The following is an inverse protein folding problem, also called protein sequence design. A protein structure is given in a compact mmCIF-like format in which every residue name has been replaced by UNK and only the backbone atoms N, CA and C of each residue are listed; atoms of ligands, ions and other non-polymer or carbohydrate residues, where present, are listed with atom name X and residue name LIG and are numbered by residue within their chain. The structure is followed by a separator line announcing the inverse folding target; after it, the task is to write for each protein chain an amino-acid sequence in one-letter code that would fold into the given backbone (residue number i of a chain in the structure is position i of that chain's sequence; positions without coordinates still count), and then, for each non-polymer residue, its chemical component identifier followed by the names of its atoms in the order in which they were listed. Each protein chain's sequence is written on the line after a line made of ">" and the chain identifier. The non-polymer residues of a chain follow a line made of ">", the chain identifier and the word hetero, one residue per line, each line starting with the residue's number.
data_IF_250511510386
#
_entry.id   IF_250511510386
#
_cell.length_a   1.000
_cell.length_b   1.000
_cell.length_c   1.000
_cell.angle_alpha   90.00
_cell.angle_beta   90.00
_cell.angle_gamma   90.00
#
_symmetry.space_group_name_H-M   'P 1'
#
loop_
_entity.id
_entity.type
_entity.pdbx_description
1 polymer ?
#
# COMPACT_ATOMS: atom_id res chain seq x y z
N UNK A 1 21.72 14.16 13.60
CA UNK A 1 21.67 13.04 12.67
C UNK A 1 20.32 12.88 12.83
N UNK A 2 19.04 13.36 11.53
CA UNK A 2 17.90 12.82 11.78
C UNK A 2 17.73 11.63 11.02
N UNK A 3 16.86 11.07 11.81
CA UNK A 3 16.42 9.51 11.84
C UNK A 3 15.32 9.40 10.62
N UNK A 4 15.38 8.98 9.39
CA UNK A 4 14.50 9.23 8.91
C UNK A 4 13.18 8.53 9.62
N UNK A 5 11.55 9.66 9.51
CA UNK A 5 10.37 9.55 9.74
C UNK A 5 10.40 8.40 8.88
N UNK A 6 9.73 7.06 9.81
CA UNK A 6 9.27 5.97 9.27
C UNK A 6 9.18 5.78 8.05
N UNK A 7 10.06 5.52 6.55
CA UNK A 7 9.54 5.30 5.40
C UNK A 7 8.73 4.31 4.65
N UNK A 8 6.87 4.20 4.77
CA UNK A 8 6.19 3.89 4.36
C UNK A 8 5.73 3.28 3.01
N UNK A 9 5.46 2.52 2.18
CA UNK A 9 5.12 2.15 1.21
C UNK A 9 3.95 1.43 1.65
N UNK A 10 2.52 2.16 0.50
CA UNK A 10 1.46 1.55 0.95
C UNK A 10 1.28 0.51 2.19
N UNK A 11 1.58 0.94 3.18
CA UNK A 11 1.55 0.94 4.53
C UNK A 11 3.04 0.32 5.23
N UNK A 12 3.68 -0.53 4.22
CA UNK A 12 4.96 -1.43 4.90
C UNK A 12 5.93 -0.67 5.02
N UNK A 13 6.79 -0.59 6.21
CA UNK A 13 7.96 -0.31 6.03
C UNK A 13 9.16 -0.88 5.17
N UNK A 14 9.85 0.48 4.48
CA UNK A 14 10.58 0.44 3.40
C UNK A 14 11.91 1.05 4.12
N UNK A 15 13.06 -0.08 3.89
CA UNK A 15 14.38 0.19 4.47
C UNK A 15 15.16 1.08 3.38
N UNK A 16 16.05 2.04 3.07
CA UNK A 16 16.88 2.53 2.44
C UNK A 16 17.84 1.34 2.00
N UNK A 17 18.52 1.18 0.83
CA UNK A 17 19.60 0.08 0.89
C UNK A 17 20.11 0.59 -0.14
N UNK A 18 20.13 1.37 -0.74
CA UNK A 18 21.49 1.88 -1.77
C UNK A 18 21.99 3.02 -1.43
N UNK A 19 23.67 2.66 -1.17
CA UNK A 19 24.42 3.85 -0.85
C UNK A 19 24.88 4.43 -2.41
N UNK A 20 25.01 5.71 -2.99
CA UNK A 20 25.17 6.45 -4.11
C UNK A 20 24.18 7.48 -4.75
N UNK A 21 24.49 7.83 -5.66
CA UNK A 21 23.75 8.87 -6.74
C UNK A 21 22.19 8.25 -6.26
N UNK A 22 22.19 6.79 -6.89
CA UNK A 22 20.60 6.68 -6.90
C UNK A 22 20.17 6.10 -5.35
N UNK A 23 18.88 6.65 -4.76
CA UNK A 23 18.05 6.41 -3.96
C UNK A 23 17.31 5.12 -4.04
N UNK A 24 17.82 3.61 -3.41
CA UNK A 24 16.93 2.50 -3.61
C UNK A 24 16.37 2.21 -2.39
N UNK A 25 14.93 1.82 -2.00
CA UNK A 25 14.79 1.22 -1.17
C UNK A 25 13.84 0.05 -1.26
N UNK A 26 13.98 -0.62 -0.46
CA UNK A 26 13.49 -2.23 0.08
C UNK A 26 12.23 -2.05 0.64
N UNK A 27 11.57 -3.23 -0.08
CA UNK A 27 10.31 -3.67 1.39
C UNK A 27 10.34 -5.32 1.36
N UNK A 28 9.60 -5.69 2.10
CA UNK A 28 9.26 -7.39 2.20
C UNK A 28 7.94 -7.24 2.54
N UNK A 29 7.23 -7.49 1.64
CA UNK A 29 5.77 -7.83 1.51
C UNK A 29 5.31 -9.34 1.68
N UNK A 30 4.61 -10.12 2.96
CA UNK A 30 3.90 -11.13 2.92
C UNK A 30 2.98 -11.48 1.79
N UNK A 31 2.98 -11.83 1.05
CA UNK A 31 2.01 -12.40 -0.12
C UNK A 31 0.58 -12.44 -0.06
N UNK A 32 0.62 -12.96 1.02
CA UNK A 32 -0.70 -13.91 1.51
C UNK A 32 -0.92 -12.54 2.45
N UNK A 33 -0.21 -12.18 3.14
CA UNK A 33 -1.13 -10.86 4.14
C UNK A 33 -2.27 -9.93 3.55
N UNK A 34 -0.91 -9.48 1.92
CA UNK A 34 -0.75 -8.26 1.36
C UNK A 34 -2.19 -8.78 0.48
N UNK A 35 -2.30 -9.92 -0.42
CA UNK A 35 -3.50 -10.31 -1.04
C UNK A 35 -4.93 -10.75 -0.01
N UNK A 36 -5.28 -10.81 1.33
CA UNK A 36 -5.99 -11.22 2.09
C UNK A 36 -6.65 -9.77 2.67
N UNK A 37 -5.47 -8.76 2.44
CA UNK A 37 -5.72 -6.88 2.72
C UNK A 37 -6.35 -6.80 1.86
N UNK A 38 -6.08 -6.57 0.51
CA UNK A 38 -6.28 -6.12 -0.64
C UNK A 38 -7.70 -7.13 -1.35
N UNK A 39 -8.00 -8.16 -0.66
CA UNK A 39 -9.20 -8.44 -1.01
C UNK A 39 -10.30 -8.37 0.05
N UNK A 40 -10.02 -8.10 1.56
CA UNK A 40 -10.53 -7.35 2.43
C UNK A 40 -11.43 -6.09 1.77
N UNK A 41 -10.18 -5.05 1.25
CA UNK A 41 -10.42 -3.97 0.84
C UNK A 41 -11.35 -4.11 -0.03
N UNK A 42 -11.16 -4.66 -1.15
CA UNK A 42 -11.74 -4.96 -2.60
C UNK A 42 -13.14 -5.09 -2.31
N UNK A 43 -13.69 -5.61 -1.18
CA UNK A 43 -14.79 -6.61 -0.93
C UNK A 43 -15.68 -5.95 -0.17
N UNK A 44 -14.99 -4.78 0.45
CA UNK A 44 -15.54 -3.52 1.70
C UNK A 44 -15.82 -2.74 0.61
N UNK A 45 -14.87 -2.15 -0.25
CA UNK A 45 -15.82 -1.03 -1.29
C UNK A 45 -16.07 -1.44 -2.43
N UNK A 46 -16.83 -3.12 -2.69
CA UNK A 46 -17.91 -3.83 -3.55
C UNK A 46 -19.16 -3.70 -2.43
N UNK A 47 -18.81 -3.99 -1.25
CA UNK A 47 -20.34 -3.85 0.07
C UNK A 47 -21.17 -2.03 -0.14
N UNK A 48 -19.56 -1.81 0.18
CA UNK A 48 -20.06 -0.49 0.34
C UNK A 48 -21.13 0.51 -1.48
N UNK A 49 -20.29 -0.06 -2.34
CA UNK A 49 -20.74 0.18 -3.92
C UNK A 49 -22.30 0.20 -3.61
N UNK A 50 -22.99 -1.67 -3.22
CA UNK A 50 -24.00 -1.92 -3.18
C UNK A 50 -24.86 -1.28 -2.70
N UNK A 51 -24.63 -0.99 -0.92
CA UNK A 51 -25.41 -0.76 -0.22
C UNK A 51 -25.48 1.19 -0.44
N UNK A 52 -24.73 1.64 -1.18
CA UNK A 52 -24.73 3.38 -1.35
C UNK A 52 -25.23 3.55 -2.61
N UNK A 53 -25.29 2.30 -3.83
CA UNK A 53 -25.99 2.01 -4.93
C UNK A 53 -25.06 3.75 -5.74
N UNK A 54 -23.66 3.83 -5.34
CA UNK A 54 -22.84 4.81 -6.30
C UNK A 54 -21.63 4.15 -6.47
N UNK A 55 -21.75 3.80 -7.85
CA UNK A 55 -20.38 3.19 -8.77
C UNK A 55 -19.15 4.67 -8.20
N UNK A 56 -18.02 3.97 -8.12
CA UNK A 56 -16.77 4.51 -7.55
C UNK A 56 -16.53 5.32 -9.53
N UNK A 57 -16.23 6.56 -9.58
CA UNK A 57 -15.77 7.27 -10.92
C UNK A 57 -14.34 6.62 -10.45
N UNK A 58 -14.41 6.19 -11.96
CA UNK A 58 -13.42 5.06 -12.80
C UNK A 58 -12.00 6.93 -12.77
N UNK A 59 -11.39 6.77 -11.95
CA UNK A 59 -9.91 7.45 -12.56
C UNK A 59 -9.19 6.97 -13.38
N UNK A 60 -9.08 7.50 -14.64
CA UNK A 60 -8.72 7.45 -15.55
C UNK A 60 -7.05 7.29 -15.60
#
# INVERSE_FOLDING_TARGET
>A
MIKPKNVVYRGHAIAKVGHGKRAVFRTTINEKEWSAITESEVKTAIDVWIDEGVEPERDN
#
